data_IF_066687515342
#
_entry.id   IF_066687515342
#
_cell.length_a   1.000
_cell.length_b   1.000
_cell.length_c   1.000
_cell.angle_alpha   90.00
_cell.angle_beta   90.00
_cell.angle_gamma   90.00
#
_symmetry.space_group_name_H-M   'P 1'
#
loop_
_entity.id
_entity.type
_entity.pdbx_description
1 polymer ?
#
# COMPACT_ATOMS: atom_id res chain seq x y z
N UNK A 1 -15.46 3.51 -46.45
CA UNK A 1 -14.31 2.57 -47.14
C UNK A 1 -12.83 3.07 -46.08
N UNK A 2 -12.01 4.18 -46.26
CA UNK A 2 -11.82 4.85 -45.30
C UNK A 2 -11.33 5.14 -44.04
N UNK A 3 -12.24 5.19 -43.64
CA UNK A 3 -12.36 4.68 -41.90
C UNK A 3 -12.62 3.59 -41.37
N UNK A 4 -12.47 2.14 -42.24
CA UNK A 4 -12.54 0.76 -41.87
C UNK A 4 -10.87 0.11 -42.11
N UNK A 5 -10.56 0.98 -43.05
CA UNK A 5 -8.57 0.75 -43.27
C UNK A 5 -7.95 1.17 -42.76
N UNK A 6 -8.40 2.57 -42.37
CA UNK A 6 -7.14 3.54 -41.18
C UNK A 6 -7.93 2.57 -40.12
N UNK A 7 -8.95 1.67 -39.43
CA UNK A 7 -9.18 1.43 -38.09
C UNK A 7 -8.14 0.30 -37.58
N UNK A 8 -8.67 -0.77 -39.08
CA UNK A 8 -7.37 -2.42 -39.32
C UNK A 8 -5.85 -1.89 -39.15
N UNK A 9 -4.89 -0.94 -39.96
CA UNK A 9 -3.97 -0.36 -40.14
C UNK A 9 -3.26 -0.02 -38.85
N UNK A 10 -4.76 1.05 -37.82
CA UNK A 10 -3.75 1.02 -36.30
C UNK A 10 -4.00 -0.20 -35.23
N UNK A 11 -5.28 -1.13 -35.70
CA UNK A 11 -5.57 -1.91 -34.77
C UNK A 11 -4.03 -3.35 -34.73
N UNK A 12 -3.47 -3.30 -36.44
CA UNK A 12 -2.68 -4.28 -36.37
C UNK A 12 -1.05 -4.06 -36.01
N UNK A 13 -1.09 -2.31 -35.92
CA UNK A 13 0.32 -1.55 -35.54
C UNK A 13 0.20 -1.56 -33.80
N UNK A 14 -0.84 -2.14 -33.23
CA UNK A 14 -1.37 -1.99 -31.66
C UNK A 14 -1.32 -2.97 -31.32
N UNK A 15 -1.56 -4.41 -31.90
CA UNK A 15 -1.61 -5.73 -31.77
C UNK A 15 -0.52 -6.70 -30.62
N UNK A 16 0.65 -5.84 -31.00
CA UNK A 16 1.84 -6.16 -29.81
C UNK A 16 1.88 -5.61 -28.92
N UNK A 17 0.96 -4.53 -28.63
CA UNK A 17 0.86 -3.72 -27.23
C UNK A 17 -0.25 -4.17 -26.70
N UNK A 18 0.18 -4.85 -25.16
CA UNK A 18 -1.11 -5.20 -24.32
C UNK A 18 -1.52 -4.31 -23.39
N UNK A 19 -0.84 -3.00 -23.33
CA UNK A 19 -1.29 -1.59 -22.61
C UNK A 19 -2.82 -1.40 -23.39
N UNK A 20 -3.13 -1.53 -24.17
CA UNK A 20 -4.23 -1.18 -24.70
C UNK A 20 -5.26 -1.99 -25.41
N UNK A 21 -6.77 -2.20 -24.97
CA UNK A 21 -8.04 -2.36 -25.65
C UNK A 21 -8.58 -2.22 -26.76
N UNK A 22 -8.39 -3.00 -27.68
CA UNK A 22 -8.62 -2.60 -29.20
C UNK A 22 -10.14 -2.48 -29.29
N UNK A 23 -10.84 -2.96 -28.54
CA UNK A 23 -12.37 -3.32 -28.59
C UNK A 23 -12.80 -1.71 -28.16
N UNK A 24 -12.39 -1.21 -27.12
CA UNK A 24 -12.99 -0.30 -26.76
C UNK A 24 -13.33 -0.16 -25.31
N UNK A 25 -13.94 1.15 -24.75
CA UNK A 25 -14.23 0.62 -23.22
C UNK A 25 -14.89 0.07 -22.39
N UNK A 26 -16.11 -0.31 -23.57
CA UNK A 26 -17.60 -1.01 -23.22
C UNK A 26 -17.03 -2.37 -23.49
N UNK A 27 -16.02 -2.75 -24.05
CA UNK A 27 -16.00 -4.50 -24.39
C UNK A 27 -14.09 -4.97 -23.61
N UNK A 28 -13.92 -3.72 -22.96
CA UNK A 28 -12.64 -4.05 -22.46
C UNK A 28 -12.76 -5.71 -21.67
N UNK A 29 -13.76 -5.78 -21.13
CA UNK A 29 -13.75 -7.03 -20.27
C UNK A 29 -14.18 -8.44 -20.85
N UNK A 30 -13.90 -8.67 -22.70
CA UNK A 30 -14.05 -9.32 -23.59
C UNK A 30 -12.53 -9.50 -24.55
N UNK A 31 -11.59 -8.72 -23.98
CA UNK A 31 -10.19 -8.19 -24.82
C UNK A 31 -9.49 -9.15 -23.16
N UNK A 32 -9.04 -10.85 -23.62
CA UNK A 32 -8.28 -11.04 -22.29
C UNK A 32 -6.81 -10.67 -22.37
N UNK A 33 -6.23 -10.20 -23.68
CA UNK A 33 -5.43 -9.91 -23.50
C UNK A 33 -5.06 -8.53 -22.11
N UNK A 34 -5.88 -7.83 -22.84
CA UNK A 34 -5.80 -6.56 -21.93
C UNK A 34 -6.21 -7.44 -20.39
N UNK A 35 -6.93 -7.66 -20.22
CA UNK A 35 -7.60 -7.96 -18.68
C UNK A 35 -6.23 -8.89 -17.89
N UNK A 36 -5.39 -9.96 -19.13
CA UNK A 36 -4.32 -10.06 -18.14
C UNK A 36 -2.95 -9.25 -18.00
N UNK A 37 -2.99 -8.11 -18.46
CA UNK A 37 -1.99 -7.38 -18.59
C UNK A 37 -2.78 -6.23 -17.03
N UNK A 38 -3.91 -5.78 -16.96
CA UNK A 38 -4.46 -5.25 -16.24
C UNK A 38 -4.24 -6.14 -14.81
N UNK A 39 -4.75 -7.41 -14.94
CA UNK A 39 -4.15 -8.11 -14.00
C UNK A 39 -2.90 -8.58 -13.21
N UNK A 40 -2.12 -8.58 -14.08
CA UNK A 40 -0.34 -8.32 -13.96
C UNK A 40 -0.21 -7.35 -13.10
N UNK A 41 -0.20 -5.59 -13.72
CA UNK A 41 -0.21 -4.65 -13.06
C UNK A 41 -0.85 -4.55 -11.52
N UNK A 42 -1.75 -4.97 -11.37
CA UNK A 42 -2.44 -5.02 -10.11
C UNK A 42 -1.75 -6.07 -9.20
N UNK A 43 -1.65 -7.13 -9.86
CA UNK A 43 -0.27 -8.16 -8.65
C UNK A 43 0.63 -7.63 -8.79
N UNK A 44 1.68 -6.98 -9.84
CA UNK A 44 2.91 -5.98 -9.93
C UNK A 44 2.98 -5.20 -8.27
N UNK A 45 1.79 -4.05 -8.68
CA UNK A 45 1.71 -3.14 -7.15
C UNK A 45 1.26 -3.96 -6.15
N UNK A 46 0.52 -4.66 -5.89
CA UNK A 46 0.17 -5.43 -4.20
C UNK A 46 1.52 -5.83 -4.47
N UNK A 47 2.52 -6.61 -4.31
CA UNK A 47 3.72 -7.24 -3.97
C UNK A 47 4.42 -6.44 -4.02
N UNK A 48 5.18 -5.45 -5.21
CA UNK A 48 6.18 -4.41 -4.67
C UNK A 48 5.77 -3.08 -4.43
N UNK A 49 4.76 -2.64 -3.70
CA UNK A 49 4.33 -1.15 -3.59
C UNK A 49 5.39 -0.90 -3.18
N UNK A 50 5.81 0.34 -3.35
CA UNK A 50 7.50 0.88 -3.12
C UNK A 50 7.50 1.48 -0.94
N UNK A 51 6.20 1.90 -1.38
CA UNK A 51 5.97 2.84 0.17
C UNK A 51 6.05 1.06 1.49
N UNK A 52 5.48 0.15 0.61
CA UNK A 52 5.25 -1.27 2.16
C UNK A 52 6.93 -1.41 1.67
N UNK A 53 7.66 -1.86 0.59
CA UNK A 53 8.88 -1.98 0.35
C UNK A 53 10.00 -1.30 1.13
N UNK A 54 9.74 0.33 1.17
CA UNK A 54 10.31 1.37 2.13
C UNK A 54 10.40 1.36 3.49
N UNK A 55 8.86 1.23 3.99
CA UNK A 55 8.74 0.42 5.36
C UNK A 55 8.93 -0.54 6.15
N UNK A 56 9.13 -1.83 5.59
CA UNK A 56 9.88 -2.62 5.86
C UNK A 56 11.50 -2.74 5.89
N UNK A 57 11.80 -1.95 5.13
CA UNK A 57 13.45 -1.71 5.39
C UNK A 57 13.65 -0.81 6.94
N UNK A 58 13.01 0.53 7.04
CA UNK A 58 13.10 1.78 7.87
C UNK A 58 12.22 0.53 9.23
N UNK A 59 11.57 -0.36 9.15
CA UNK A 59 11.16 -1.22 10.23
C UNK A 59 12.47 -2.12 10.55
N UNK A 60 12.95 -2.79 9.24
CA UNK A 60 14.44 -3.26 10.23
C UNK A 60 15.12 -2.72 10.97
N UNK A 61 15.53 -1.57 9.94
CA UNK A 61 16.45 -1.04 10.58
C UNK A 61 16.21 -0.47 12.07
N UNK A 62 15.11 -0.12 12.21
CA UNK A 62 15.10 0.23 13.74
C UNK A 62 14.88 -1.37 14.78
N UNK A 63 14.76 -2.02 13.92
CA UNK A 63 14.86 -3.41 14.90
C UNK A 63 16.32 -3.43 15.18
N UNK A 64 17.10 -3.57 14.20
CA UNK A 64 18.68 -3.59 14.40
C UNK A 64 19.26 -2.71 15.15
N UNK A 65 18.39 -1.44 15.15
CA UNK A 65 18.92 -0.65 16.37
C UNK A 65 18.84 -0.74 17.37
N UNK A 66 18.05 -1.57 17.58
CA UNK A 66 17.45 -2.08 18.83
C UNK A 66 17.92 -3.35 19.59
N UNK A 67 18.63 -4.04 18.41
CA UNK A 67 19.66 -5.14 18.82
C UNK A 67 21.05 -4.33 19.52
N UNK A 68 21.25 -3.64 18.60
CA UNK A 68 22.77 -2.69 19.16
C UNK A 68 22.64 -2.12 20.29
N UNK A 69 21.40 -1.56 20.81
CA UNK A 69 21.42 -1.21 22.31
C UNK A 69 21.35 -1.68 23.12
N UNK A 70 20.79 -3.13 22.75
CA UNK A 70 20.43 -4.61 23.66
C UNK A 70 22.02 -5.28 24.42
N UNK A 71 22.87 -5.39 22.91
CA UNK A 71 24.45 -5.64 23.40
C UNK A 71 25.30 -4.80 24.21
N UNK A 72 24.97 -3.60 24.57
CA UNK A 72 25.74 -2.62 25.06
C UNK A 72 24.69 -2.97 26.66
N UNK A 73 23.88 -2.76 26.68
CA UNK A 73 23.02 -2.94 28.39
C UNK A 73 21.66 -2.35 28.44
N UNK A 74 20.88 -3.26 28.84
CA UNK A 74 19.05 -3.26 29.34
C UNK A 74 18.81 -1.72 30.12
N UNK A 75 19.50 -1.11 30.68
CA UNK A 75 19.70 0.21 30.79
C UNK A 75 19.56 1.36 29.35
N UNK A 76 20.11 0.70 28.55
CA UNK A 76 20.36 1.65 27.43
C UNK A 76 19.15 1.85 26.70
N UNK A 77 18.94 0.29 26.10
CA UNK A 77 17.62 -0.03 25.46
C UNK A 77 16.37 0.83 26.41
N UNK A 78 16.13 1.22 27.47
CA UNK A 78 14.95 1.47 28.34
C UNK A 78 15.08 2.95 28.25
N UNK A 79 16.15 3.73 28.10
CA UNK A 79 16.31 5.25 27.85
C UNK A 79 15.78 5.16 26.58
N UNK A 80 16.30 4.69 25.88
CA UNK A 80 16.08 5.06 23.67
C UNK A 80 14.38 4.24 23.50
N UNK A 81 13.73 3.54 24.06
CA UNK A 81 12.41 3.03 24.03
C UNK A 81 11.28 4.01 25.14
N UNK A 82 12.11 4.12 25.79
CA UNK A 82 11.06 5.71 26.76
C UNK A 82 11.23 7.30 25.76
N UNK A 83 12.62 7.18 25.13
CA UNK A 83 12.46 8.65 24.26
C UNK A 83 12.04 8.73 22.98
N UNK A 84 11.75 7.25 22.68
CA UNK A 84 11.70 6.76 21.01
C UNK A 84 9.50 7.27 21.68
N UNK A 85 8.82 6.64 22.28
CA UNK A 85 7.42 6.83 23.06
C UNK A 85 7.55 8.02 22.92
N UNK A 86 7.96 8.89 23.70
CA UNK A 86 8.05 10.89 24.09
C UNK A 86 8.18 10.99 22.91
N UNK A 87 8.46 11.11 21.97
CA UNK A 87 9.03 11.40 20.37
C UNK A 87 7.30 11.34 19.41
N UNK A 88 7.17 10.05 19.06
CA UNK A 88 5.93 9.34 18.53
C UNK A 88 4.96 10.04 19.68
N UNK A 89 4.16 10.10 21.13
CA UNK A 89 2.97 10.69 21.29
C UNK A 89 3.31 12.46 20.79
N UNK A 90 4.07 12.84 20.83
CA UNK A 90 4.09 14.58 19.89
C UNK A 90 4.00 14.50 18.72
N UNK A 91 4.32 13.19 17.62
CA UNK A 91 4.16 13.47 16.36
C UNK A 91 3.10 12.97 15.35
N UNK A 92 2.33 11.55 16.58
CA UNK A 92 0.88 11.81 17.10
C UNK A 92 0.01 12.68 17.13
N UNK A 93 0.14 13.59 18.29
CA UNK A 93 -0.64 15.03 18.77
C UNK A 93 -0.35 15.83 17.14
N UNK A 94 0.75 16.13 16.62
CA UNK A 94 0.71 17.00 15.20
C UNK A 94 0.14 16.47 14.07
N UNK A 95 0.03 15.41 14.21
CA UNK A 95 -0.09 14.74 12.89
C UNK A 95 -1.80 14.76 13.21
N UNK A 96 -2.31 14.50 13.92
CA UNK A 96 -3.86 14.71 14.50
C UNK A 96 -4.60 16.04 14.30
N UNK A 97 -3.83 17.12 14.98
CA UNK A 97 -3.98 18.40 15.54
C UNK A 97 -4.53 18.81 13.90
N UNK A 98 -3.37 18.41 12.64
CA UNK A 98 -3.82 19.05 11.57
C UNK A 98 -4.22 18.30 10.45
N UNK A 99 -4.73 16.78 10.98
CA UNK A 99 -5.65 15.88 10.08
C UNK A 99 -6.74 15.50 10.44
N UNK A 100 -7.70 16.57 11.26
CA UNK A 100 -9.14 16.21 12.34
C UNK A 100 -9.88 14.59 11.25
N UNK A 101 -9.49 14.58 10.38
CA UNK A 101 -10.56 13.52 9.65
C UNK A 101 -10.30 12.32 10.17
N UNK A 102 -8.90 11.83 10.03
CA UNK A 102 -8.21 10.72 11.12
C UNK A 102 -8.24 10.33 12.17
N UNK A 103 -9.05 11.16 12.99
CA UNK A 103 -9.09 11.36 14.48
C UNK A 103 -10.75 10.56 14.63
N UNK A 104 -11.83 10.97 13.84
CA UNK A 104 -12.73 9.82 13.46
C UNK A 104 -12.29 8.65 13.41
N UNK A 105 -11.60 8.24 12.09
CA UNK A 105 -11.29 7.33 11.67
C UNK A 105 -10.64 6.31 12.44
N UNK A 106 -9.75 6.89 13.71
CA UNK A 106 -9.42 6.29 14.24
C UNK A 106 -10.09 5.30 15.55
N UNK A 107 -11.26 6.26 15.98
CA UNK A 107 -12.17 5.74 16.60
C UNK A 107 -13.20 4.90 16.68
N UNK A 108 -13.56 4.88 14.96
CA UNK A 108 -13.88 3.79 14.34
C UNK A 108 -13.21 2.67 14.01
N UNK A 109 -11.80 2.80 13.64
CA UNK A 109 -11.29 1.59 13.52
C UNK A 109 -11.00 0.66 15.00
N UNK A 110 -10.80 1.44 16.26
CA UNK A 110 -10.79 1.03 17.35
C UNK A 110 -12.12 0.49 18.20
N UNK A 111 -13.17 0.98 17.55
CA UNK A 111 -14.17 0.07 17.76
C UNK A 111 -14.68 -0.54 17.33
N UNK A 112 -14.18 -1.32 15.88
CA UNK A 112 -14.20 -2.66 15.22
C UNK A 112 -13.35 -3.94 15.73
N UNK A 113 -12.11 -3.13 16.00
CA UNK A 113 -11.39 -4.22 16.73
C UNK A 113 -11.53 -4.45 17.84
N UNK A 114 -12.35 -3.94 18.87
CA UNK A 114 -12.98 -4.36 20.51
C UNK A 114 -13.86 -5.56 19.55
N UNK A 115 -15.18 -4.89 19.27
CA UNK A 115 -16.30 -5.98 18.54
C UNK A 115 -15.48 -6.97 17.82
N UNK A 116 -14.59 -7.23 16.72
CA UNK A 116 -14.25 -8.23 16.34
C UNK A 116 -13.16 -9.60 17.24
N UNK A 117 -12.91 -8.67 18.77
CA UNK A 117 -12.04 -9.52 19.81
C UNK A 117 -12.92 -9.99 20.48
N UNK A 118 -14.73 -9.44 20.63
CA UNK A 118 -15.13 -9.79 21.16
C UNK A 118 -16.18 -11.23 20.76
N UNK A 119 -16.33 -11.26 19.66
CA UNK A 119 -16.97 -12.31 18.18
C UNK A 119 -15.77 -13.58 18.08
N UNK A 120 -14.37 -13.14 18.77
CA UNK A 120 -13.79 -14.49 18.75
C UNK A 120 -13.82 -15.18 19.89
N UNK A 121 -14.12 -14.26 20.78
CA UNK A 121 -14.47 -15.11 22.26
C UNK A 121 -15.44 -15.90 22.38
N UNK A 122 -16.42 -16.09 21.46
CA UNK A 122 -17.73 -16.88 21.59
C UNK A 122 -18.06 -17.69 20.25
#
# INVERSE_FOLDING_TARGET
>A
MFRVSKAWITNFGFLPRLDYCILGRSLEKMDSGFISYASFIHMECIHTHPVLVYFCSIVNENINKRYQYLRTSKRDIYLYTKQQQIIFRWWLAITLTRNRQLIQLRKYQFMYLQISRIESFN
#
